data_IF_736013161071
#
_entry.id   IF_736013161071
#
_cell.length_a   1.000
_cell.length_b   1.000
_cell.length_c   1.000
_cell.angle_alpha   90.00
_cell.angle_beta   90.00
_cell.angle_gamma   90.00
#
_symmetry.space_group_name_H-M   'P 1'
#
loop_
_entity.id
_entity.type
_entity.pdbx_description
1 polymer ?
#
# COMPACT_ATOMS: atom_id res chain seq x y z
N UNK A 1 26.96 -5.87 24.81
CA UNK A 1 25.78 -4.91 25.00
C UNK A 1 25.42 -4.33 23.44
N UNK A 2 26.38 -2.84 23.80
CA UNK A 2 26.42 -1.42 22.78
C UNK A 2 26.40 -2.54 21.06
N UNK A 3 27.47 -3.09 21.21
CA UNK A 3 27.59 -3.90 19.51
C UNK A 3 26.30 -4.86 18.96
N UNK A 4 25.30 -5.40 20.16
CA UNK A 4 23.96 -5.67 19.77
C UNK A 4 23.20 -4.84 19.32
N UNK A 5 22.93 -3.92 20.20
CA UNK A 5 21.93 -2.63 19.85
C UNK A 5 22.54 -2.14 18.29
N UNK A 6 23.63 -1.61 18.10
CA UNK A 6 24.30 -1.24 16.80
C UNK A 6 23.76 -2.21 15.68
N UNK A 7 23.55 -3.55 15.95
CA UNK A 7 22.88 -4.52 14.72
C UNK A 7 21.94 -4.42 14.54
N UNK A 8 21.38 -4.20 15.76
CA UNK A 8 19.77 -4.69 15.94
C UNK A 8 19.23 -3.60 14.74
N UNK A 9 19.68 -2.41 15.15
CA UNK A 9 19.20 -0.90 14.82
C UNK A 9 19.49 -0.90 13.20
N UNK A 10 20.70 -1.10 12.74
CA UNK A 10 21.35 -1.02 11.64
C UNK A 10 20.51 -2.55 10.30
N UNK A 11 20.82 -3.29 11.10
CA UNK A 11 19.38 -4.33 10.57
C UNK A 11 17.88 -4.25 10.45
N UNK A 12 17.26 -2.89 11.16
CA UNK A 12 15.64 -2.58 11.22
C UNK A 12 16.09 -1.45 10.29
N UNK A 13 16.86 -0.82 9.78
CA UNK A 13 17.33 0.03 8.99
C UNK A 13 17.52 0.04 7.30
N UNK A 14 18.21 -1.26 7.11
CA UNK A 14 17.88 -1.96 6.06
C UNK A 14 16.72 -2.85 5.59
N UNK A 15 15.93 -3.13 6.36
CA UNK A 15 14.38 -3.70 6.55
C UNK A 15 13.77 -2.16 5.31
N UNK A 16 14.00 -1.25 6.16
CA UNK A 16 13.43 0.28 5.57
C UNK A 16 13.96 1.14 4.57
N UNK A 17 15.21 1.21 4.39
CA UNK A 17 15.93 2.15 3.32
C UNK A 17 16.42 1.24 2.31
N UNK A 18 15.08 1.15 1.47
CA UNK A 18 14.93 0.55 -0.16
C UNK A 18 15.16 1.73 -1.11
N UNK A 19 15.58 0.89 -2.36
CA UNK A 19 15.23 1.82 -3.92
C UNK A 19 13.69 2.47 -3.68
N UNK A 20 12.82 2.31 -3.13
CA UNK A 20 11.36 2.37 -2.93
C UNK A 20 11.32 3.84 -2.74
N UNK A 21 12.41 4.50 -1.83
CA UNK A 21 12.03 5.80 -1.68
C UNK A 21 12.25 6.87 -2.60
N UNK A 22 13.38 6.23 -3.09
CA UNK A 22 13.60 7.79 -4.06
C UNK A 22 12.55 7.57 -5.18
N UNK A 23 12.06 6.22 -5.65
CA UNK A 23 10.62 6.00 -6.51
C UNK A 23 9.59 6.78 -5.92
N UNK A 24 9.18 6.76 -4.65
CA UNK A 24 8.13 7.04 -3.66
C UNK A 24 8.04 8.51 -3.73
N UNK A 25 9.47 9.36 -3.54
CA UNK A 25 9.40 10.71 -4.11
C UNK A 25 9.40 10.92 -5.10
N UNK A 26 9.34 10.21 -6.30
CA UNK A 26 9.16 10.78 -7.86
C UNK A 26 8.03 10.69 -7.84
N UNK A 27 7.65 9.99 -7.65
CA UNK A 27 5.95 9.31 -7.72
C UNK A 27 5.46 10.28 -6.72
N UNK A 28 5.59 10.51 -5.91
CA UNK A 28 4.72 11.99 -4.83
C UNK A 28 4.95 12.95 -5.85
N UNK A 29 6.23 13.51 -6.05
CA UNK A 29 5.67 14.44 -7.14
C UNK A 29 5.13 14.46 -8.52
N UNK A 30 4.62 13.05 -9.08
CA UNK A 30 3.74 13.19 -10.54
C UNK A 30 2.72 12.32 -9.77
N UNK A 31 1.66 13.26 -9.67
CA UNK A 31 0.28 12.67 -8.91
C UNK A 31 -0.45 11.94 -10.56
N UNK A 32 -0.59 12.01 -12.02
CA UNK A 32 -1.20 11.35 -13.08
C UNK A 32 0.02 9.63 -13.11
N UNK A 33 1.18 10.24 -12.74
CA UNK A 33 2.04 8.46 -12.89
C UNK A 33 1.50 7.53 -11.50
N UNK A 34 1.32 7.96 -10.75
CA UNK A 34 0.92 7.70 -8.73
C UNK A 34 -0.43 7.22 -9.33
N UNK A 35 -1.44 7.46 -9.99
CA UNK A 35 -2.89 7.35 -9.69
C UNK A 35 -2.67 5.90 -10.31
N UNK A 36 -1.83 5.98 -12.05
CA UNK A 36 -1.69 5.05 -13.38
C UNK A 36 -1.22 3.88 -12.34
N UNK A 37 -0.49 4.16 -12.15
CA UNK A 37 1.04 2.97 -11.26
C UNK A 37 -0.06 2.62 -9.77
N UNK A 38 -1.22 3.34 -9.28
CA UNK A 38 -2.15 2.44 -8.35
C UNK A 38 -3.14 1.82 -8.57
N UNK A 39 -3.60 2.29 -9.95
CA UNK A 39 -4.46 1.34 -10.61
C UNK A 39 -4.09 -0.14 -10.96
N UNK A 40 -2.56 0.09 -11.56
CA UNK A 40 -2.11 -1.14 -11.86
C UNK A 40 -2.40 -2.36 -10.90
N UNK A 41 -1.57 -1.51 -9.90
CA UNK A 41 -1.35 -2.19 -8.33
C UNK A 41 -2.27 -3.39 -8.14
N UNK A 42 -4.00 -2.38 -8.38
CA UNK A 42 -5.22 -2.79 -7.66
C UNK A 42 -5.50 -4.11 -8.77
N UNK A 43 -5.23 -3.66 -10.26
CA UNK A 43 -5.69 -4.94 -11.06
C UNK A 43 -4.68 -6.38 -10.85
N UNK A 44 -3.70 -5.86 -10.83
CA UNK A 44 -2.77 -7.10 -10.61
C UNK A 44 -1.01 -6.61 -9.75
N UNK A 45 -0.91 -6.70 -8.60
CA UNK A 45 0.19 -6.51 -8.00
C UNK A 45 1.23 -7.55 -8.28
N UNK A 46 1.26 -8.78 -8.80
CA UNK A 46 2.24 -9.47 -8.64
C UNK A 46 3.13 -8.77 -10.19
N UNK A 47 2.08 -9.18 -10.84
CA UNK A 47 2.27 -8.47 -12.39
C UNK A 47 3.22 -6.91 -12.53
N UNK A 48 2.16 -6.23 -11.73
CA UNK A 48 3.03 -4.77 -11.44
C UNK A 48 4.21 -4.95 -10.78
N UNK A 49 4.73 -5.96 -9.74
CA UNK A 49 6.40 -6.00 -8.79
C UNK A 49 5.75 -5.29 -7.67
N UNK A 50 5.93 -5.90 -6.61
CA UNK A 50 5.56 -5.57 -4.99
C UNK A 50 6.48 -4.30 -4.75
N UNK A 51 7.41 -3.82 -5.26
CA UNK A 51 8.43 -3.02 -4.92
C UNK A 51 8.05 -1.83 -5.37
N UNK A 52 7.20 -1.99 -6.87
CA UNK A 52 6.97 -0.67 -7.33
C UNK A 52 5.50 -0.34 -6.60
N UNK A 53 4.49 -1.38 -6.15
CA UNK A 53 3.42 -1.11 -5.36
C UNK A 53 3.68 -0.21 -4.32
N UNK A 54 4.67 -0.87 -3.17
CA UNK A 54 4.77 -0.35 -1.97
C UNK A 54 5.75 0.93 -2.07
N UNK A 55 6.04 1.30 -3.05
CA UNK A 55 6.37 2.63 -3.41
C UNK A 55 5.66 3.49 -3.93
N UNK A 56 4.75 3.06 -4.52
CA UNK A 56 3.36 3.83 -4.72
C UNK A 56 2.41 4.08 -3.92
N UNK A 57 2.35 3.13 -3.22
CA UNK A 57 1.84 2.77 -1.51
C UNK A 57 2.47 4.10 -0.67
N UNK A 58 3.58 4.13 -0.26
CA UNK A 58 4.34 5.16 -0.18
C UNK A 58 3.93 6.60 -0.49
N UNK A 59 4.20 6.89 -1.73
CA UNK A 59 4.32 8.02 -2.12
C UNK A 59 3.00 8.97 -2.08
N UNK A 60 1.71 8.08 -2.39
CA UNK A 60 0.64 8.08 -1.84
C UNK A 60 0.14 8.61 -0.49
N UNK A 61 0.67 7.94 0.49
CA UNK A 61 0.35 8.13 1.96
C UNK A 61 1.49 9.37 2.38
N UNK A 62 2.87 9.90 1.95
CA UNK A 62 2.96 10.67 2.02
C UNK A 62 2.42 12.29 1.24
N UNK A 63 1.88 12.40 0.05
CA UNK A 63 0.84 13.54 -0.22
C UNK A 63 -0.40 13.52 0.53
N UNK A 64 -0.93 12.14 0.68
CA UNK A 64 -2.47 12.37 1.78
C UNK A 64 -1.98 13.27 2.67
N UNK A 65 -0.96 12.55 3.99
CA UNK A 65 0.08 12.96 4.86
C UNK A 65 -0.10 15.16 4.85
N UNK A 66 0.30 14.99 3.15
CA UNK A 66 1.33 16.45 3.42
C UNK A 66 0.22 17.30 2.80
N UNK A 67 -1.10 16.77 3.10
CA UNK A 67 -2.56 18.05 2.09
C UNK A 67 -2.16 18.24 0.83
N UNK A 68 -1.40 17.65 0.30
CA UNK A 68 -0.82 18.00 -1.69
C UNK A 68 -2.21 17.31 -1.74
N UNK A 69 -2.89 16.57 -1.67
CA UNK A 69 -4.09 15.70 -2.28
C UNK A 69 -4.61 17.15 -3.49
N UNK A 70 -4.53 16.60 -4.53
CA UNK A 70 -4.55 17.71 -6.00
C UNK A 70 -6.38 18.02 -5.89
N UNK A 71 -6.75 19.13 -6.44
CA UNK A 71 -8.47 19.27 -6.49
C UNK A 71 -8.55 18.64 -7.15
N UNK A 72 -7.52 17.93 -8.52
CA UNK A 72 -8.15 16.88 -9.83
C UNK A 72 -8.31 15.78 -9.47
N UNK A 73 -7.68 14.70 -7.96
CA UNK A 73 -7.66 13.90 -7.94
C UNK A 73 -9.45 13.66 -7.10
N UNK A 74 -9.53 12.84 -7.65
CA UNK A 74 -11.40 12.40 -7.50
C UNK A 74 -12.45 13.18 -7.92
N UNK A 75 -12.43 14.10 -9.18
CA UNK A 75 -13.23 14.66 -9.73
C UNK A 75 -14.79 14.01 -10.26
N UNK A 76 -14.70 12.62 -10.46
CA UNK A 76 -15.85 11.91 -10.64
C UNK A 76 -15.87 10.72 -9.83
N UNK A 77 -17.05 10.59 -9.89
CA UNK A 77 -17.62 8.73 -9.04
C UNK A 77 -17.22 7.64 -9.41
N UNK A 78 -16.06 7.56 -10.84
CA UNK A 78 -15.70 6.94 -11.45
C UNK A 78 -14.08 6.99 -11.17
N UNK A 79 -14.09 7.98 -10.41
CA UNK A 79 -11.76 8.39 -10.57
C UNK A 79 -11.94 7.54 -8.42
N UNK A 80 -13.30 7.13 -8.12
CA UNK A 80 -13.27 6.67 -6.94
C UNK A 80 -12.48 5.26 -6.49
N UNK A 81 -11.92 4.82 -5.70
CA UNK A 81 -11.77 3.47 -5.56
C UNK A 81 -13.02 2.75 -5.41
N UNK A 82 -12.84 1.40 -6.14
CA UNK A 82 -14.44 0.92 -5.63
C UNK A 82 -14.39 0.88 -4.02
N UNK A 83 -15.56 0.98 -3.10
CA UNK A 83 -15.62 0.17 -2.10
C UNK A 83 -15.88 -1.16 -1.47
N UNK A 84 -14.94 -2.20 -0.96
CA UNK A 84 -15.40 -3.59 -0.84
C UNK A 84 -16.14 -3.39 -0.31
N UNK A 85 -17.02 -4.97 -0.58
CA UNK A 85 -18.39 -5.48 0.11
C UNK A 85 -17.84 -5.82 1.59
N UNK A 86 -16.49 -6.05 1.88
CA UNK A 86 -16.09 -6.45 3.27
C UNK A 86 -14.36 -6.00 3.32
N UNK A 87 -13.85 -6.10 4.43
CA UNK A 87 -12.30 -5.55 4.62
C UNK A 87 -11.59 -6.80 5.19
N UNK A 88 -12.36 -7.81 5.48
CA UNK A 88 -11.71 -9.58 5.55
C UNK A 88 -11.50 -10.22 4.56
N UNK A 89 -12.43 -10.17 3.50
CA UNK A 89 -12.21 -10.87 2.24
C UNK A 89 -11.02 -10.76 1.04
N UNK A 90 -10.22 -11.61 0.79
CA UNK A 90 -9.32 -11.63 0.00
C UNK A 90 -9.68 -10.78 -1.25
N UNK A 91 -8.96 -10.11 -2.11
CA UNK A 91 -9.42 -9.34 -3.36
C UNK A 91 -9.76 -10.40 -4.43
N UNK A 92 -8.77 -11.71 -4.19
CA UNK A 92 -9.42 -12.58 -5.44
C UNK A 92 -10.88 -13.33 -5.24
N UNK A 93 -11.31 -13.04 -4.29
CA UNK A 93 -12.72 -14.18 -4.30
C UNK A 93 -12.23 -15.40 -3.51
N UNK A 94 -11.40 -16.06 -3.52
CA UNK A 94 -11.27 -16.77 -2.54
C UNK A 94 -10.73 -16.46 -1.44
N UNK A 95 -12.34 -16.97 -0.47
CA UNK A 95 -11.92 -16.86 1.31
C UNK A 95 -11.05 -17.76 1.77
N UNK A 96 -10.26 -17.52 2.18
CA UNK A 96 -9.86 -18.17 3.00
C UNK A 96 -10.97 -19.48 3.72
N UNK A 97 -10.80 -20.34 3.99
CA UNK A 97 -11.39 -21.55 4.95
C UNK A 97 -11.68 -21.41 6.34
N UNK A 98 -12.43 -20.27 6.70
CA UNK A 98 -12.53 -20.44 8.10
C UNK A 98 -13.14 -21.17 8.97
N UNK A 99 -12.37 -22.30 9.38
CA UNK A 99 -13.34 -23.36 10.06
C UNK A 99 -14.22 -22.39 11.17
N UNK A 100 -15.56 -22.67 11.31
CA UNK A 100 -16.42 -22.55 12.05
C UNK A 100 -15.93 -22.96 13.54
N UNK A 101 -16.25 -21.95 13.84
CA UNK A 101 -15.89 -22.09 15.53
C UNK A 101 -17.23 -22.11 15.90
N UNK A 102 -17.77 -23.18 16.86
CA UNK A 102 -18.85 -23.43 17.52
C UNK A 102 -19.30 -22.18 18.65
N UNK A 103 -20.41 -21.73 18.37
CA UNK A 103 -20.81 -21.01 19.00
C UNK A 103 -21.19 -21.39 20.73
N UNK A 104 -20.45 -21.33 21.42
CA UNK A 104 -21.08 -21.62 22.93
C UNK A 104 -21.37 -20.60 23.21
N UNK A 105 -22.73 -20.48 23.69
CA UNK A 105 -24.08 -20.01 24.24
C UNK A 105 -24.29 -20.08 25.70
N UNK A 106 -24.07 -19.08 26.50
CA UNK A 106 -24.60 -19.04 27.94
C UNK A 106 -26.04 -18.84 27.79
#
# INVERSE_FOLDING_TARGET
MRCVLVLCVALLAACGEQPADHLADALAADPVRLKALRAQCAADRQATGEDACRAAAEAFRRRFFSGEAGPDEYQTLADLPPIPPSFEEPADGMAPAVPAEPEDTP
#
